data_IF_196635820717
#
_entry.id   IF_196635820717
#
_cell.length_a   1.000
_cell.length_b   1.000
_cell.length_c   1.000
_cell.angle_alpha   90.00
_cell.angle_beta   90.00
_cell.angle_gamma   90.00
#
_symmetry.space_group_name_H-M   'P 1'
#
loop_
_entity.id
_entity.type
_entity.pdbx_description
1 polymer ?
#
# COMPACT_ATOMS: atom_id res chain seq x y z
N UNK A 1 6.79 -26.42 -4.85
CA UNK A 1 7.26 -25.42 -3.57
C UNK A 1 8.34 -25.55 -3.25
N UNK A 2 9.07 -24.56 -3.36
CA UNK A 2 10.24 -24.18 -2.24
C UNK A 2 10.28 -23.97 -1.24
N UNK A 3 11.07 -25.18 -0.54
CA UNK A 3 10.89 -25.35 0.91
C UNK A 3 11.55 -24.36 2.06
N UNK A 4 11.96 -23.36 1.19
CA UNK A 4 12.16 -21.57 1.59
C UNK A 4 11.14 -20.91 1.59
N UNK A 5 10.05 -20.70 1.45
CA UNK A 5 9.00 -19.69 1.45
C UNK A 5 8.45 -19.75 3.00
N UNK A 6 8.49 -17.90 3.42
CA UNK A 6 8.58 -17.59 5.00
C UNK A 6 7.29 -18.16 5.10
N UNK A 7 5.86 -18.46 4.37
CA UNK A 7 4.63 -18.43 4.80
C UNK A 7 4.27 -19.54 4.20
N UNK A 8 4.94 -20.74 3.47
CA UNK A 8 4.88 -22.25 3.43
C UNK A 8 3.96 -22.62 4.70
N UNK A 9 2.68 -23.76 4.09
CA UNK A 9 1.58 -24.39 4.84
C UNK A 9 1.15 -23.06 5.96
N UNK A 10 0.80 -21.90 5.58
CA UNK A 10 0.03 -21.29 6.26
C UNK A 10 -0.89 -21.06 5.05
N UNK A 11 -1.85 -21.28 5.95
CA UNK A 11 -3.40 -21.04 4.90
C UNK A 11 -4.27 -19.45 5.67
N UNK A 12 -4.68 -19.58 4.23
CA UNK A 12 -4.81 -17.64 4.39
C UNK A 12 -6.44 -17.69 4.04
N UNK A 13 -7.58 -17.68 4.97
CA UNK A 13 -9.02 -17.16 4.54
C UNK A 13 -9.35 -15.69 4.43
N UNK A 14 -9.58 -15.06 2.82
CA UNK A 14 -10.23 -13.75 3.32
C UNK A 14 -11.75 -13.97 2.57
N UNK A 15 -12.46 -12.45 3.51
CA UNK A 15 -13.68 -11.88 2.52
C UNK A 15 -13.38 -10.52 2.11
N UNK A 16 -12.48 -10.23 1.95
CA UNK A 16 -12.21 -8.49 1.71
C UNK A 16 -12.36 -8.65 0.57
N UNK A 17 -12.88 -7.67 0.03
CA UNK A 17 -13.34 -6.61 -1.37
C UNK A 17 -13.04 -5.62 -1.35
N UNK A 18 -12.33 -4.61 -2.69
CA UNK A 18 -11.79 -4.11 -2.87
C UNK A 18 -10.09 -3.80 -1.83
N UNK A 19 -9.89 -2.87 -2.85
CA UNK A 19 -8.49 -2.58 -1.63
C UNK A 19 -8.67 -2.20 -0.17
N UNK A 20 -8.20 -2.54 0.55
CA UNK A 20 -6.50 -3.01 0.38
C UNK A 20 -6.74 -4.38 0.84
N UNK A 21 -7.78 -5.27 0.96
CA UNK A 21 -8.07 -6.41 0.61
C UNK A 21 -7.07 -7.16 0.13
N UNK A 22 -7.41 -7.27 -1.09
CA UNK A 22 -6.81 -8.47 -1.94
C UNK A 22 -5.56 -8.10 -2.24
N UNK A 23 -4.79 -6.86 -2.09
CA UNK A 23 -3.55 -6.40 -1.93
C UNK A 23 -2.81 -6.72 -1.13
N UNK A 24 -3.28 -7.05 0.20
CA UNK A 24 -2.95 -7.67 1.15
C UNK A 24 -2.51 -9.44 1.55
N UNK A 25 -3.52 -9.55 0.87
CA UNK A 25 -3.88 -11.15 0.83
C UNK A 25 -2.94 -12.02 -0.90
N UNK A 26 -3.48 -10.60 -1.56
CA UNK A 26 -2.02 -11.42 -3.01
C UNK A 26 -0.04 -11.15 -1.90
N UNK A 27 -0.07 -10.42 -1.31
CA UNK A 27 1.57 -10.57 -0.71
C UNK A 27 1.27 -11.34 0.20
N UNK A 28 0.40 -12.18 1.07
CA UNK A 28 0.58 -12.99 1.88
C UNK A 28 0.88 -14.75 0.87
N UNK A 29 0.32 -14.43 -0.22
CA UNK A 29 -0.03 -15.59 -1.30
C UNK A 29 1.57 -15.68 -1.87
N UNK A 30 2.24 -14.84 -2.03
CA UNK A 30 3.54 -14.35 -2.73
C UNK A 30 5.08 -14.72 -1.80
N UNK A 31 4.12 -14.56 -0.40
CA UNK A 31 5.00 -14.87 0.42
C UNK A 31 5.21 -16.89 0.79
N UNK A 32 4.41 -17.61 -0.06
CA UNK A 32 4.06 -18.73 -0.19
C UNK A 32 2.77 -19.51 0.90
N UNK A 33 1.59 -18.63 1.32
CA UNK A 33 0.58 -19.06 1.71
C UNK A 33 -0.45 -19.67 0.64
N UNK A 34 -1.13 -20.24 1.19
CA UNK A 34 -2.15 -20.75 0.42
C UNK A 34 -3.67 -20.09 0.98
N UNK A 35 -3.78 -19.32 -0.29
CA UNK A 35 -4.96 -18.68 -0.26
C UNK A 35 -6.53 -18.98 -0.83
N UNK A 36 -7.48 -19.02 -0.04
CA UNK A 36 -9.09 -18.62 -0.36
C UNK A 36 -9.32 -17.83 -0.35
N UNK A 37 -10.02 -16.95 -1.39
CA UNK A 37 -10.82 -15.72 -1.17
C UNK A 37 -12.01 -15.84 -1.25
N UNK A 38 -13.24 -15.44 -0.37
CA UNK A 38 -14.70 -15.84 -0.63
C UNK A 38 -15.32 -14.61 -1.29
N UNK A 39 -15.59 -14.40 -2.35
CA UNK A 39 -16.59 -13.36 -2.70
C UNK A 39 -17.71 -13.14 -2.87
N UNK A 40 -18.97 -12.50 -2.50
CA UNK A 40 -20.00 -12.73 -2.62
C UNK A 40 -20.52 -12.88 -4.22
N UNK A 41 -22.05 -13.17 -3.89
CA UNK A 41 -22.27 -14.06 -5.50
C UNK A 41 -22.15 -13.22 -6.95
N UNK A 42 -22.40 -11.35 -6.26
CA UNK A 42 -22.18 -10.26 -7.30
C UNK A 42 -20.71 -10.11 -7.50
N UNK A 43 -19.52 -10.43 -6.82
CA UNK A 43 -18.51 -10.56 -7.20
C UNK A 43 -17.98 -9.36 -6.43
N UNK A 44 -16.30 -9.43 -6.76
CA UNK A 44 -15.28 -7.73 -6.57
C UNK A 44 -16.07 -6.81 -7.15
N UNK A 45 -16.37 -5.56 -6.17
CA UNK A 45 -16.44 -4.52 -7.26
C UNK A 45 -15.13 -4.16 -8.15
N UNK A 46 -13.52 -4.66 -7.91
CA UNK A 46 -12.71 -4.30 -8.73
C UNK A 46 -12.74 -5.14 -9.81
N UNK A 47 -13.30 -6.64 -9.58
CA UNK A 47 -13.67 -7.42 -11.04
C UNK A 47 -14.10 -6.70 -11.91
N UNK A 48 -15.09 -5.93 -11.80
CA UNK A 48 -16.01 -5.20 -12.43
C UNK A 48 -15.72 -3.58 -13.09
N UNK A 49 -14.64 -3.13 -12.18
CA UNK A 49 -14.28 -1.71 -12.24
C UNK A 49 -12.70 -1.70 -12.74
N UNK A 50 -11.65 -2.71 -12.98
CA UNK A 50 -10.46 -2.65 -12.94
C UNK A 50 -9.99 -4.32 -13.04
N UNK A 51 -10.81 -5.08 -14.06
CA UNK A 51 -10.50 -6.15 -14.04
C UNK A 51 -9.02 -6.80 -14.26
N UNK A 52 -8.29 -6.13 -15.12
CA UNK A 52 -6.34 -6.59 -15.15
C UNK A 52 -6.18 -6.50 -13.84
N UNK A 53 -6.56 -5.60 -13.02
CA UNK A 53 -5.44 -5.08 -11.72
C UNK A 53 -6.24 -6.19 -10.35
N UNK A 54 -7.35 -6.57 -10.55
CA UNK A 54 -8.21 -7.89 -9.83
C UNK A 54 -7.52 -9.22 -10.38
N UNK A 55 -7.15 -9.39 -11.17
CA UNK A 55 -6.45 -10.57 -11.93
C UNK A 55 -4.99 -10.43 -11.33
N UNK A 56 -4.45 -9.62 -11.80
CA UNK A 56 -3.22 -9.35 -10.63
C UNK A 56 -3.28 -10.19 -8.94
N UNK A 57 -3.74 -9.16 -8.70
CA UNK A 57 -3.96 -9.44 -7.19
C UNK A 57 -4.71 -10.97 -6.59
N UNK A 58 -4.90 -11.40 -7.60
CA UNK A 58 -5.47 -12.97 -7.20
C UNK A 58 -5.03 -13.90 -7.90
N UNK A 59 -3.83 -14.28 -8.36
CA UNK A 59 -2.59 -14.68 -9.51
C UNK A 59 -2.71 -15.90 -8.14
N UNK A 60 -2.51 -17.14 -8.20
CA UNK A 60 -2.46 -18.15 -7.45
C UNK A 60 -3.42 -18.61 -6.38
N UNK A 61 -4.57 -17.63 -6.39
CA UNK A 61 -5.45 -17.92 -5.40
C UNK A 61 -6.75 -18.95 -5.67
N UNK A 62 -7.47 -19.33 -4.65
CA UNK A 62 -8.47 -20.05 -4.82
C UNK A 62 -9.93 -19.57 -4.11
N UNK A 63 -10.48 -19.08 -5.38
CA UNK A 63 -11.38 -17.68 -5.66
C UNK A 63 -12.91 -19.16 -5.40
N UNK A 64 -13.70 -18.53 -5.08
CA UNK A 64 -14.93 -19.05 -4.10
C UNK A 64 -16.27 -18.02 -3.99
N UNK A 65 -17.51 -18.43 -4.60
CA UNK A 65 -18.08 -17.10 -4.78
C UNK A 65 -19.93 -17.97 -3.72
N UNK A 66 -19.53 -17.40 -2.74
CA UNK A 66 -20.64 -17.56 -1.76
C UNK A 66 -21.45 -16.63 -0.80
N UNK A 67 -22.66 -17.25 -0.81
CA UNK A 67 -23.96 -16.02 -0.36
C UNK A 67 -23.53 -16.41 1.58
N UNK A 68 -22.69 -14.92 1.92
CA UNK A 68 -22.49 -15.38 2.98
C UNK A 68 -23.98 -15.21 4.54
N UNK A 69 -25.14 -14.54 3.61
CA UNK A 69 -26.26 -14.31 4.07
C UNK A 69 -27.15 -15.49 4.04
N UNK A 70 -27.12 -16.74 3.82
CA UNK A 70 -27.51 -18.04 3.46
C UNK A 70 -27.24 -18.87 4.65
N UNK A 71 -27.99 -19.55 5.33
CA UNK A 71 -26.76 -20.64 6.68
C UNK A 71 -26.07 -22.14 6.07
N UNK A 72 -26.35 -22.16 4.12
CA UNK A 72 -25.17 -22.92 3.85
C UNK A 72 -23.86 -22.04 3.12
N UNK A 73 -23.58 -20.57 2.80
CA UNK A 73 -22.50 -20.29 2.99
C UNK A 73 -22.23 -19.70 4.31
N UNK A 74 -22.79 -19.51 5.18
CA UNK A 74 -22.38 -19.63 6.31
C UNK A 74 -21.46 -21.06 6.85
N UNK A 75 -22.26 -22.05 6.54
CA UNK A 75 -21.75 -23.29 7.04
C UNK A 75 -20.36 -23.63 5.51
N UNK A 76 -20.27 -22.99 5.04
CA UNK A 76 -19.41 -23.17 3.43
C UNK A 76 -17.91 -22.21 3.92
N UNK A 77 -18.36 -21.05 4.93
CA UNK A 77 -17.16 -20.20 5.62
C UNK A 77 -16.61 -20.77 6.87
N UNK A 78 -17.70 -21.34 7.80
CA UNK A 78 -17.12 -21.98 9.03
C UNK A 78 -15.96 -23.15 8.54
N UNK A 79 -16.40 -23.92 7.79
CA UNK A 79 -15.31 -24.79 7.35
C UNK A 79 -14.09 -24.73 6.69
N UNK A 80 -13.99 -23.47 5.81
CA UNK A 80 -13.36 -23.09 5.44
C UNK A 80 -12.37 -22.43 6.45
N UNK A 81 -12.67 -21.68 7.22
CA UNK A 81 -12.17 -20.72 8.86
C UNK A 81 -11.47 -22.57 10.26
N UNK A 82 -12.10 -23.43 10.13
CA UNK A 82 -11.71 -24.50 10.47
C UNK A 82 -10.04 -24.81 10.03
N UNK A 83 -10.19 -24.84 8.64
CA UNK A 83 -8.83 -24.89 8.07
C UNK A 83 -7.88 -23.42 8.09
N UNK A 84 -8.08 -22.55 8.12
CA UNK A 84 -7.64 -21.32 8.35
C UNK A 84 -6.32 -21.06 9.27
N UNK A 85 -5.51 -20.49 9.23
CA UNK A 85 -4.51 -20.21 10.38
C UNK A 85 -4.69 -18.28 10.28
N UNK A 86 -5.27 -17.89 9.19
CA UNK A 86 -5.32 -16.08 9.22
C UNK A 86 -6.76 -16.19 8.44
N UNK A 87 -7.39 -14.90 8.97
CA UNK A 87 -8.73 -14.81 8.56
C UNK A 87 -8.73 -13.17 8.29
N UNK A 88 -8.72 -12.94 7.27
CA UNK A 88 -8.73 -11.26 6.50
C UNK A 88 -10.19 -10.67 6.02
N UNK A 89 -10.06 -9.71 6.63
CA UNK A 89 -11.75 -9.01 6.41
C UNK A 89 -11.57 -7.45 6.38
N UNK A 90 -12.06 -6.90 5.65
CA UNK A 90 -12.54 -5.23 5.15
C UNK A 90 -13.63 -5.02 5.48
N UNK A 91 -14.79 -5.64 5.92
CA UNK A 91 -15.79 -5.32 6.38
C UNK A 91 -16.31 -4.81 8.31
N UNK A 92 -17.11 -4.10 7.87
CA UNK A 92 -17.47 -3.23 8.93
C UNK A 92 -17.76 -4.46 10.84
N UNK A 93 -18.01 -3.93 11.42
CA UNK A 93 -18.05 -4.63 12.83
C UNK A 93 -18.95 -4.90 12.99
N UNK A 94 -20.39 -4.67 12.88
CA UNK A 94 -21.40 -4.61 13.03
C UNK A 94 -21.87 -5.54 11.72
N UNK A 95 -21.57 -5.45 10.57
CA UNK A 95 -21.94 -6.84 9.49
C UNK A 95 -21.23 -7.82 9.85
N UNK A 96 -20.03 -8.15 10.47
CA UNK A 96 -19.08 -9.18 10.92
C UNK A 96 -20.18 -9.92 11.83
N UNK A 97 -20.64 -9.23 13.16
CA UNK A 97 -21.43 -9.76 14.20
C UNK A 97 -22.26 -10.55 13.52
N UNK A 98 -23.06 -9.42 13.22
CA UNK A 98 -23.90 -10.22 12.19
C UNK A 98 -24.32 -11.64 11.00
N UNK A 99 -22.66 -11.73 10.59
CA UNK A 99 -22.64 -12.64 10.27
C UNK A 99 -21.98 -14.00 10.49
N UNK A 100 -21.74 -13.38 12.82
CA UNK A 100 -21.01 -14.46 13.54
C UNK A 100 -19.29 -14.58 13.17
N UNK A 101 -18.80 -13.50 12.14
CA UNK A 101 -17.47 -13.57 11.42
C UNK A 101 -16.60 -12.24 12.49
N UNK A 102 -17.48 -11.53 13.38
CA UNK A 102 -16.29 -11.09 13.92
C UNK A 102 -15.49 -12.37 14.75
N UNK A 103 -14.26 -11.19 15.33
CA UNK A 103 -13.10 -12.19 16.16
C UNK A 103 -13.87 -12.93 17.50
N UNK A 104 -14.66 -12.43 18.41
CA UNK A 104 -15.64 -13.29 18.89
C UNK A 104 -16.23 -14.39 19.28
N UNK A 105 -16.47 -14.23 18.23
CA UNK A 105 -17.39 -15.38 17.32
C UNK A 105 -16.77 -16.60 16.46
N UNK A 106 -15.41 -16.10 15.73
CA UNK A 106 -14.68 -16.60 15.46
C UNK A 106 -13.56 -17.71 15.80
N UNK A 107 -13.13 -16.75 16.87
CA UNK A 107 -12.28 -17.39 18.23
C UNK A 107 -12.88 -18.59 19.05
N UNK A 108 -14.47 -18.56 19.63
CA UNK A 108 -15.21 -19.55 20.04
C UNK A 108 -14.92 -20.47 19.80
N UNK A 109 -14.99 -20.32 17.83
CA UNK A 109 -14.99 -22.23 17.43
C UNK A 109 -13.93 -22.42 16.87
N UNK A 110 -12.85 -21.36 16.54
CA UNK A 110 -11.46 -21.94 15.89
C UNK A 110 -10.80 -20.71 16.55
N UNK A 111 -10.02 -21.22 17.63
CA UNK A 111 -9.62 -20.43 18.97
C UNK A 111 -7.81 -20.23 18.15
N UNK A 112 -7.35 -21.11 17.38
CA UNK A 112 -6.14 -20.51 16.79
C UNK A 112 -6.14 -19.59 15.75
N UNK A 113 -7.31 -19.53 15.02
CA UNK A 113 -7.49 -18.08 13.63
C UNK A 113 -6.81 -16.72 14.34
N UNK A 114 -5.66 -16.58 13.72
CA UNK A 114 -5.39 -15.27 14.02
C UNK A 114 -6.49 -14.09 12.92
N UNK A 115 -7.31 -13.11 13.61
CA UNK A 115 -8.12 -12.33 12.36
C UNK A 115 -7.74 -10.72 12.34
N UNK A 116 -7.25 -10.57 10.78
CA UNK A 116 -7.20 -8.73 10.24
C UNK A 116 -8.55 -8.32 10.03
N UNK A 117 -8.57 -7.41 11.12
CA UNK A 117 -9.82 -6.32 10.36
C UNK A 117 -9.07 -5.29 9.84
N UNK A 118 -9.45 -4.77 8.39
CA UNK A 118 -9.16 -3.94 8.00
C UNK A 118 -10.49 -2.81 7.90
N UNK A 119 -10.43 -1.66 8.52
CA UNK A 119 -11.16 -0.98 9.09
C UNK A 119 -10.98 0.51 8.42
N UNK A 120 -12.15 0.90 8.58
CA UNK A 120 -11.74 2.46 7.86
C UNK A 120 -10.89 3.95 9.05
N UNK A 121 -11.70 3.48 10.45
CA UNK A 121 -11.32 4.35 11.48
C UNK A 121 -11.62 3.71 12.50
N UNK A 122 -10.41 3.73 13.89
CA UNK A 122 -10.23 2.66 14.53
C UNK A 122 -11.58 2.32 16.00
N UNK A 123 -11.85 1.17 16.65
CA UNK A 123 -12.36 0.97 17.63
C UNK A 123 -13.73 1.59 17.25
N UNK A 124 -14.45 2.46 17.70
CA UNK A 124 -16.25 2.73 18.07
C UNK A 124 -16.45 3.03 15.99
N UNK A 125 -15.87 3.82 15.85
CA UNK A 125 -15.47 4.78 14.67
C UNK A 125 -15.46 4.05 13.29
N UNK A 126 -14.91 2.33 13.51
CA UNK A 126 -14.78 1.98 12.24
C UNK A 126 -16.93 1.06 11.29
N UNK A 127 -17.24 2.08 11.96
CA UNK A 127 -18.54 1.90 11.35
C UNK A 127 -18.58 2.57 10.16
N UNK A 128 -17.97 4.24 10.73
CA UNK A 128 -18.10 5.11 9.60
C UNK A 128 -17.30 4.73 8.60
N UNK A 129 -18.16 5.41 6.99
CA UNK A 129 -17.77 5.01 5.81
C UNK A 129 -16.72 5.84 5.57
N UNK A 130 -15.74 5.02 4.73
CA UNK A 130 -14.11 5.92 4.00
C UNK A 130 -14.05 5.07 2.57
N UNK A 131 -13.18 6.22 1.99
CA UNK A 131 -11.83 5.50 0.58
C UNK A 131 -10.99 5.80 1.04
N UNK A 132 -9.69 5.18 0.41
CA UNK A 132 -8.55 6.14 0.02
C UNK A 132 -8.45 7.10 -0.48
N UNK A 133 -9.79 7.96 -0.98
CA UNK A 133 -9.60 9.26 -1.27
C UNK A 133 -9.57 10.33 -0.05
N UNK A 134 -11.25 9.94 0.23
CA UNK A 134 -11.28 10.53 2.03
C UNK A 134 -10.41 10.72 3.04
N UNK A 135 -9.49 9.53 2.66
CA UNK A 135 -8.74 9.43 4.37
C UNK A 135 -7.50 10.63 3.52
N UNK A 136 -7.18 10.35 2.35
CA UNK A 136 -5.90 11.21 1.63
C UNK A 136 -6.55 13.13 2.23
N UNK A 137 -7.47 13.22 1.78
CA UNK A 137 -8.46 14.46 1.88
C UNK A 137 -8.37 15.17 3.22
N UNK A 138 -8.73 14.58 3.85
CA UNK A 138 -8.75 14.78 5.74
C UNK A 138 -7.28 14.63 6.16
N UNK A 139 -6.48 14.29 5.67
CA UNK A 139 -5.09 14.60 6.11
C UNK A 139 -3.96 15.39 4.91
N UNK A 140 -4.77 16.25 4.14
CA UNK A 140 -4.23 17.41 3.24
C UNK A 140 -3.38 16.46 2.14
N UNK A 141 -3.07 15.19 1.93
CA UNK A 141 -2.78 14.69 1.06
C UNK A 141 -3.16 15.16 -0.55
N UNK A 142 -4.31 15.61 -0.44
CA UNK A 142 -5.21 15.76 -1.60
C UNK A 142 -4.80 17.50 -1.53
N UNK A 143 -4.05 17.68 -2.83
CA UNK A 143 -3.78 19.22 -2.82
C UNK A 143 -4.68 19.85 -4.17
N UNK A 144 -4.78 20.92 -4.19
CA UNK A 144 -5.14 21.90 -5.31
C UNK A 144 -5.72 21.41 -5.80
N UNK A 145 -7.26 20.65 -5.45
CA UNK A 145 -8.01 19.93 -6.11
C UNK A 145 -7.68 18.82 -7.14
N UNK A 146 -6.31 18.76 -7.27
CA UNK A 146 -5.93 17.81 -8.07
C UNK A 146 -5.93 15.97 -7.28
N UNK A 147 -6.38 14.95 -8.16
CA UNK A 147 -6.59 13.25 -7.52
C UNK A 147 -4.96 12.94 -7.50
N UNK A 148 -5.14 12.51 -6.06
CA UNK A 148 -4.12 11.68 -5.87
C UNK A 148 -3.33 10.38 -7.29
N UNK A 149 -2.09 10.43 -7.34
CA UNK A 149 -1.68 9.77 -8.30
C UNK A 149 -2.27 8.14 -8.40
N UNK A 150 -1.91 7.84 -7.30
CA UNK A 150 -2.25 6.56 -6.17
C UNK A 150 -2.74 6.46 -5.12
N UNK A 151 -3.32 5.02 -4.67
CA UNK A 151 -4.01 4.65 -3.65
C UNK A 151 -2.99 4.63 -2.33
N UNK A 152 -2.19 5.86 -1.73
CA UNK A 152 -1.24 5.56 -1.10
C UNK A 152 -1.72 4.41 0.23
N UNK A 153 -2.76 5.11 1.06
CA UNK A 153 -3.42 4.62 2.17
C UNK A 153 -4.12 3.49 2.07
N UNK A 154 -4.80 3.05 1.40
CA UNK A 154 -5.07 1.85 0.98
C UNK A 154 -3.93 0.69 0.66
N UNK A 155 -2.61 1.15 -0.21
CA UNK A 155 -1.31 0.54 -0.01
C UNK A 155 -1.06 -0.12 0.95
N UNK A 156 -0.78 1.29 2.05
CA UNK A 156 0.01 1.23 3.15
C UNK A 156 -0.81 0.24 4.16
N UNK A 157 -2.51 0.16 3.92
CA UNK A 157 -3.24 -0.56 4.69
C UNK A 157 -3.04 -1.90 3.88
N UNK A 158 -2.51 -2.28 3.07
CA UNK A 158 -2.12 -3.59 2.55
C UNK A 158 -1.05 -4.24 3.19
N UNK A 159 0.27 -3.51 3.18
CA UNK A 159 1.44 -3.80 3.58
C UNK A 159 1.10 -3.76 5.30
N UNK A 160 0.32 -3.27 5.77
CA UNK A 160 0.23 -3.35 7.16
C UNK A 160 -0.41 -4.58 7.71
N UNK A 161 -1.94 -4.80 7.17
CA UNK A 161 -2.73 -6.22 7.17
C UNK A 161 -1.69 -7.40 7.12
N UNK A 162 -0.45 -7.62 5.74
CA UNK A 162 0.14 -8.48 5.47
C UNK A 162 1.24 -8.53 7.10
N UNK A 163 1.82 -7.51 7.51
CA UNK A 163 2.83 -7.66 8.22
C UNK A 163 2.47 -7.80 9.89
N UNK A 164 0.62 -7.51 10.16
CA UNK A 164 0.09 -7.95 11.25
C UNK A 164 -0.27 -9.31 11.20
N UNK A 165 -0.94 -9.83 9.72
CA UNK A 165 -1.24 -11.23 9.44
C UNK A 165 0.52 -12.44 10.35
N UNK A 166 1.40 -11.56 10.08
CA UNK A 166 2.83 -12.12 10.15
C UNK A 166 2.92 -12.12 11.71
N UNK A 167 2.63 -11.22 12.09
CA UNK A 167 2.84 -10.91 13.49
C UNK A 167 1.69 -11.11 14.59
N UNK A 168 1.04 -11.79 14.10
CA UNK A 168 -0.22 -12.50 14.90
C UNK A 168 -0.08 -14.16 14.61
N UNK A 169 0.53 -14.66 13.52
CA UNK A 169 1.25 -16.04 13.85
C UNK A 169 1.92 -15.92 14.20
N UNK A 170 3.05 -14.87 14.51
CA UNK A 170 4.01 -15.22 15.65
C UNK A 170 3.98 -14.74 16.96
N UNK A 171 3.00 -14.55 17.41
CA UNK A 171 2.56 -14.63 18.45
C UNK A 171 1.69 -15.44 18.95
N UNK A 172 0.58 -15.94 17.81
CA UNK A 172 0.31 -17.38 18.03
C UNK A 172 1.15 -18.83 18.45
N UNK A 173 2.66 -18.47 17.64
CA UNK A 173 3.45 -19.88 18.18
C UNK A 173 3.81 -19.87 19.31
N UNK A 174 4.06 -18.75 20.10
CA UNK A 174 4.36 -18.39 21.45
C UNK A 174 2.97 -18.65 22.32
N UNK A 175 2.18 -18.38 22.29
CA UNK A 175 1.09 -18.07 23.16
C UNK A 175 -0.42 -19.99 22.07
N UNK A 176 -0.01 -20.08 21.61
CA UNK A 176 -0.82 -21.58 20.75
C UNK A 176 -2.18 -20.89 20.43
N UNK A 177 -2.56 -19.63 20.71
CA UNK A 177 -3.80 -19.03 20.84
C UNK A 177 -4.09 -17.64 19.71
N UNK A 178 -5.06 -17.79 19.22
CA UNK A 178 -5.12 -16.79 17.76
C UNK A 178 -5.56 -15.34 18.05
N UNK A 179 -4.93 -14.19 17.50
CA UNK A 179 -5.15 -13.09 17.97
C UNK A 179 -6.02 -12.12 17.03
N UNK A 180 -6.42 -11.42 17.38
CA UNK A 180 -6.79 -10.06 16.33
C UNK A 180 -5.98 -8.76 16.40
N UNK A 181 -6.04 -8.07 14.91
CA UNK A 181 -4.98 -7.29 14.54
C UNK A 181 -6.30 -6.61 13.98
N UNK A 182 -6.39 -5.21 14.51
CA UNK A 182 -7.06 -4.14 13.44
C UNK A 182 -6.08 -2.94 12.63
N UNK A 183 -6.31 -2.94 11.17
CA UNK A 183 -6.02 -1.89 11.00
C UNK A 183 -6.42 -1.20 10.70
N UNK A 184 -6.73 0.04 11.09
CA UNK A 184 -7.44 1.66 10.77
C UNK A 184 -6.51 1.98 9.73
N UNK A 185 -7.35 2.33 8.18
CA UNK A 185 -6.97 3.36 7.33
C UNK A 185 -6.62 4.48 7.92
N UNK A 186 -7.71 5.14 8.40
CA UNK A 186 -6.90 6.50 9.08
C UNK A 186 -5.80 7.11 10.28
N UNK A 187 -5.35 5.65 10.71
CA UNK A 187 -4.25 5.89 11.10
C UNK A 187 -3.00 6.02 10.57
N UNK A 188 -3.11 5.31 9.36
CA UNK A 188 -1.83 5.14 8.08
C UNK A 188 -2.12 6.50 7.56
N UNK A 189 -3.29 7.21 7.15
CA UNK A 189 -3.60 8.00 6.75
C UNK A 189 -2.54 9.33 7.16
N UNK A 190 -2.88 9.75 9.17
CA UNK A 190 -1.96 10.22 9.40
C UNK A 190 -0.80 10.03 9.35
N UNK A 191 0.05 8.81 9.16
CA UNK A 191 0.77 8.25 9.63
C UNK A 191 2.08 8.41 8.08
N UNK A 192 1.07 8.87 6.89
CA UNK A 192 1.43 8.88 5.43
C UNK A 192 1.41 10.65 5.26
N UNK A 193 0.31 11.11 5.73
CA UNK A 193 0.90 12.78 5.86
C UNK A 193 1.43 13.57 6.69
N UNK A 194 2.50 12.58 7.00
CA UNK A 194 3.56 13.51 8.46
C UNK A 194 4.53 14.28 7.75
N UNK A 195 4.73 13.74 6.63
CA UNK A 195 5.91 14.87 5.55
C UNK A 195 4.95 16.22 4.98
N UNK A 196 3.74 16.03 4.51
CA UNK A 196 3.10 17.28 4.47
C UNK A 196 2.77 17.75 5.52
N UNK A 197 2.57 17.47 7.10
CA UNK A 197 1.93 17.87 8.54
C UNK A 197 3.35 18.95 8.76
N UNK A 198 4.78 18.03 8.75
CA UNK A 198 5.84 19.10 8.70
C UNK A 198 6.05 19.72 8.26
N UNK A 199 5.14 20.40 6.95
CA UNK A 199 5.33 20.92 5.53
C UNK A 199 6.90 20.65 5.17
N UNK A 200 7.37 19.35 4.80
CA UNK A 200 8.34 18.78 4.09
C UNK A 200 7.85 19.00 2.57
N UNK A 201 6.46 18.21 2.35
CA UNK A 201 6.46 18.28 0.91
C UNK A 201 5.17 19.37 0.01
N UNK A 202 5.47 20.38 1.37
CA UNK A 202 4.51 21.22 0.85
C UNK A 202 4.86 22.28 -0.09
N UNK A 203 4.50 23.40 -0.52
CA UNK A 203 5.00 24.55 -1.50
C UNK A 203 5.85 25.34 -0.23
N UNK A 204 6.65 25.53 -0.37
CA UNK A 204 8.53 26.36 -0.25
C UNK A 204 8.97 25.20 1.07
N UNK A 205 8.73 23.95 1.23
CA UNK A 205 9.09 22.62 1.73
C UNK A 205 10.13 22.17 1.15
N UNK A 206 11.35 21.79 2.16
CA UNK A 206 12.19 21.09 1.53
C UNK A 206 12.49 19.97 0.24
N UNK A 207 11.55 19.17 0.47
CA UNK A 207 11.22 18.39 -0.65
C UNK A 207 9.88 18.94 -1.62
N UNK A 208 9.50 20.06 -1.42
CA UNK A 208 8.61 20.75 -2.46
C UNK A 208 8.58 20.14 -3.93
N UNK A 209 9.76 20.27 -4.16
CA UNK A 209 10.75 20.61 -5.19
C UNK A 209 11.01 22.01 -5.79
N UNK A 210 11.11 23.00 -4.78
CA UNK A 210 11.27 24.15 -5.00
C UNK A 210 12.78 24.36 -4.89
N UNK A 211 13.92 23.65 -4.30
CA UNK A 211 14.98 23.84 -4.65
C UNK A 211 16.10 23.12 -5.83
N UNK A 212 16.89 24.21 -5.93
CA UNK A 212 17.73 23.57 -7.54
C UNK A 212 18.16 22.11 -7.77
N UNK A 213 18.72 21.68 -6.75
CA UNK A 213 19.46 20.35 -5.97
C UNK A 213 18.13 19.29 -5.96
N UNK A 214 16.86 19.76 -5.94
CA UNK A 214 15.40 19.13 -5.65
C UNK A 214 14.45 19.02 -6.37
N UNK A 215 14.50 18.95 -7.78
CA UNK A 215 13.69 19.31 -8.80
C UNK A 215 13.23 18.41 -9.81
N UNK A 216 11.80 19.04 -10.28
CA UNK A 216 11.66 18.03 -12.24
C UNK A 216 12.19 19.60 -13.20
N UNK A 217 13.35 18.84 -14.16
CA UNK A 217 13.63 20.26 -14.88
C UNK A 217 13.30 19.54 -16.32
N UNK A 218 12.70 20.92 -17.16
CA UNK A 218 12.62 19.81 -18.58
C UNK A 218 13.97 19.82 -19.58
N UNK A 219 13.79 18.84 -19.89
CA UNK A 219 15.63 18.24 -21.21
C UNK A 219 15.08 18.88 -22.20
N UNK A 220 15.71 19.03 -23.17
CA UNK A 220 15.60 18.62 -24.71
C UNK A 220 14.62 17.84 -25.32
N UNK A 221 14.34 16.64 -24.61
CA UNK A 221 13.13 15.91 -25.14
C UNK A 221 13.02 14.78 -23.51
N UNK A 222 11.75 15.32 -23.05
CA UNK A 222 10.95 14.13 -21.72
C UNK A 222 11.42 15.58 -20.57
N UNK A 223 11.40 15.27 -19.27
CA UNK A 223 11.32 15.96 -17.77
C UNK A 223 12.30 14.59 -17.57
N UNK A 224 13.74 15.42 -16.43
CA UNK A 224 14.06 14.40 -15.33
C UNK A 224 13.76 15.16 -13.95
N UNK A 225 13.99 13.78 -13.40
CA UNK A 225 14.00 14.52 -11.61
C UNK A 225 15.50 14.45 -11.20
N UNK A 226 15.70 15.57 -10.17
CA UNK A 226 17.06 15.85 -9.70
C UNK A 226 17.16 15.35 -8.12
N UNK A 227 17.54 14.85 -7.38
CA UNK A 227 17.71 15.19 -5.68
C UNK A 227 18.74 15.38 -5.29
N UNK A 228 19.54 15.48 -5.95
CA UNK A 228 20.87 15.67 -5.16
C UNK A 228 21.13 16.44 -4.34
N UNK A 229 20.58 16.77 -2.93
CA UNK A 229 20.39 17.31 -1.43
C UNK A 229 21.18 17.48 -1.06
N UNK A 230 21.77 16.44 -0.75
CA UNK A 230 23.11 16.29 0.22
C UNK A 230 23.99 16.68 -0.48
N UNK A 231 25.41 17.50 0.73
CA UNK A 231 26.18 18.23 0.06
C UNK A 231 27.19 18.01 -0.63
N UNK A 232 27.65 16.94 -0.34
CA UNK A 232 28.80 15.87 -1.70
C UNK A 232 27.62 15.18 -2.95
N UNK A 233 26.39 15.17 -2.96
CA UNK A 233 26.11 15.51 -4.62
C UNK A 233 25.49 16.56 -4.92
N UNK A 234 25.58 17.76 -4.18
CA UNK A 234 25.32 19.12 -4.82
C UNK A 234 26.87 19.53 -5.12
N UNK A 235 27.79 18.85 -4.86
CA UNK A 235 28.92 19.45 -4.94
C UNK A 235 29.32 18.59 -5.82
N UNK A 236 29.64 17.58 -6.34
CA UNK A 236 29.54 16.03 -7.46
C UNK A 236 28.68 16.62 -8.95
N UNK A 237 27.44 17.60 -8.48
CA UNK A 237 26.54 18.13 -9.57
C UNK A 237 27.35 19.09 -10.32
N UNK A 238 27.52 19.75 -9.16
CA UNK A 238 28.07 21.13 -9.64
C UNK A 238 29.83 21.39 -10.90
N UNK A 239 30.44 20.44 -9.69
CA UNK A 239 31.53 19.91 -10.34
C UNK A 239 31.39 19.14 -12.09
N UNK A 240 30.95 18.04 -11.98
CA UNK A 240 30.10 17.29 -13.51
C UNK A 240 29.81 18.34 -14.22
N UNK A 241 29.41 19.57 -13.92
CA UNK A 241 28.47 20.12 -14.79
C UNK A 241 29.77 21.64 -15.10
N UNK A 242 30.60 21.32 -14.42
CA UNK A 242 31.42 22.35 -14.68
C UNK A 242 30.83 24.18 -13.81
N UNK A 243 30.14 23.77 -13.34
CA UNK A 243 29.11 25.21 -12.14
C UNK A 243 29.93 25.61 -11.29
N UNK A 244 29.81 26.81 -10.95
CA UNK A 244 30.40 27.02 -9.38
C UNK A 244 29.28 27.53 -8.53
N UNK A 245 29.47 27.18 -7.02
CA UNK A 245 28.19 27.67 -6.27
C UNK A 245 27.38 28.68 -6.43
N UNK A 246 27.93 29.54 -6.83
CA UNK A 246 27.43 30.72 -7.13
C UNK A 246 25.88 30.59 -8.56
N UNK A 247 26.38 30.13 -9.14
CA UNK A 247 25.43 29.12 -10.04
C UNK A 247 24.56 28.33 -9.91
N UNK A 248 24.50 27.90 -8.76
CA UNK A 248 23.28 26.85 -8.05
C UNK A 248 21.84 27.79 -8.19
N UNK A 249 21.39 27.77 -8.95
CA UNK A 249 20.01 28.21 -9.30
C UNK A 249 18.91 27.37 -10.23
N UNK A 250 17.97 27.49 -10.11
CA UNK A 250 17.01 26.70 -11.02
C UNK A 250 17.31 27.13 -12.37
N UNK A 251 16.92 28.59 -12.42
CA UNK A 251 17.12 29.12 -13.94
C UNK A 251 18.62 28.34 -14.95
N UNK A 252 19.57 28.20 -13.94
CA UNK A 252 20.70 27.97 -14.23
C UNK A 252 20.35 26.45 -14.88
N UNK A 253 20.81 25.79 -13.79
CA UNK A 253 20.26 23.57 -13.76
C UNK A 253 19.58 23.95 -14.89
N UNK A 254 18.47 24.89 -15.55
CA UNK A 254 17.00 24.50 -16.31
C UNK A 254 17.46 24.76 -17.46
N UNK A 255 18.69 25.72 -17.64
CA UNK A 255 19.23 25.81 -19.03
C UNK A 255 19.98 25.03 -19.09
N UNK A 256 20.88 24.57 -18.55
CA UNK A 256 22.08 23.20 -18.22
C UNK A 256 21.40 22.04 -19.06
N UNK A 257 20.19 21.70 -18.57
CA UNK A 257 19.40 20.56 -18.67
C UNK A 257 18.83 20.53 -19.82
N UNK A 258 18.72 21.79 -20.59
CA UNK A 258 17.74 21.88 -21.55
C UNK A 258 18.27 21.32 -23.26
N UNK A 259 19.93 21.11 -22.29
CA UNK A 259 20.76 21.04 -23.63
C UNK A 259 21.07 19.52 -24.06
N UNK A 260 20.39 18.63 -23.47
CA UNK A 260 20.20 16.92 -23.64
C UNK A 260 18.92 16.14 -23.55
N UNK A 261 18.80 15.38 -23.95
CA UNK A 261 17.37 14.67 -23.81
C UNK A 261 17.65 13.60 -22.23
N UNK A 262 16.04 13.53 -21.79
CA UNK A 262 16.22 13.41 -20.30
C UNK A 262 16.71 11.66 -20.34
N UNK A 263 16.73 11.08 -21.08
CA UNK A 263 17.99 9.51 -21.03
C UNK A 263 19.06 9.81 -21.30
N UNK A 264 19.49 10.95 -22.02
CA UNK A 264 20.62 10.89 -21.78
C UNK A 264 21.27 11.83 -20.51
N UNK A 265 21.22 12.12 -19.55
CA UNK A 265 20.80 12.98 -18.60
C UNK A 265 20.92 11.88 -17.34
N UNK A 266 20.20 10.90 -17.79
CA UNK A 266 19.69 9.36 -16.61
C UNK A 266 21.02 8.84 -16.77
N UNK A 267 21.39 8.39 -18.22
CA UNK A 267 23.06 8.06 -18.07
C UNK A 267 24.28 8.48 -17.99
N UNK A 268 23.93 10.24 -18.18
CA UNK A 268 25.31 10.99 -17.53
C UNK A 268 25.57 10.80 -16.11
N UNK A 269 23.95 10.69 -15.54
CA UNK A 269 24.40 10.75 -13.85
C UNK A 269 24.59 9.52 -13.72
N UNK A 270 24.44 8.33 -14.12
CA UNK A 270 24.87 6.43 -13.66
C UNK A 270 26.12 7.32 -13.55
N UNK A 271 26.66 7.82 -14.67
CA UNK A 271 28.02 7.82 -15.21
C UNK A 271 28.93 8.66 -14.01
N UNK A 272 28.25 9.77 -12.90
CA UNK A 272 28.53 10.35 -12.22
C UNK A 272 28.26 10.28 -11.06
N UNK A 273 27.65 8.91 -10.60
CA UNK A 273 26.89 8.85 -9.58
C UNK A 273 26.36 10.06 -8.94
N UNK A 274 25.10 10.50 -9.36
CA UNK A 274 24.35 11.23 -9.30
C UNK A 274 22.55 11.01 -9.08
N UNK A 275 21.58 11.12 -8.25
CA UNK A 275 20.74 10.98 -8.12
C UNK A 275 19.76 11.70 -8.76
N UNK A 276 19.66 11.20 -10.18
CA UNK A 276 19.01 11.96 -11.49
C UNK A 276 18.34 10.57 -12.05
N UNK A 277 17.08 11.18 -12.91
CA UNK A 277 17.02 9.85 -13.58
C UNK A 277 15.72 10.28 -14.22
N UNK A 278 15.45 9.98 -15.58
CA UNK A 278 14.21 10.53 -16.45
C UNK A 278 13.15 10.54 -15.91
N UNK A 279 11.92 11.32 -15.81
CA UNK A 279 10.73 11.21 -15.50
C UNK A 279 10.08 10.10 -16.09
N UNK A 280 9.35 8.89 -16.04
CA UNK A 280 8.88 7.92 -17.15
C UNK A 280 7.72 8.69 -17.45
N UNK A 281 7.32 8.90 -18.90
CA UNK A 281 6.03 9.58 -19.59
C UNK A 281 4.88 8.42 -20.00
#
# INVERSE_FOLDING_TARGET
MSTTDPLAGVRVLSIAINLPGPAAVARLARQGASVTTVLPPSGDPMEQFARAYFDELHVGQDIRRVDLKSPAGLAEVDELLAAADVFVTSSRPSALRRLGLDFANVHERHPQVCQVDIVGYPGEQAEVPGHDLTYQAVTGMVRDGRMPATLVVDLAGSERAAAEASAALVQRGRTGEGSRREVPLSDLAHTMSRPVAHGLTVPGGLLAGDLPVYSLYAAADGHIAVAALEPHFTTNLLTALGLAPEELTRERLGEVFAGRTASQWEQWASEHDLPLVAVAG
#
